data_IF_924423778865
#
_entry.id   IF_924423778865
#
_cell.length_a   1.000
_cell.length_b   1.000
_cell.length_c   1.000
_cell.angle_alpha   90.00
_cell.angle_beta   90.00
_cell.angle_gamma   90.00
#
_symmetry.space_group_name_H-M   'P 1'
#
loop_
_entity.id
_entity.type
_entity.pdbx_description
1 polymer ?
#
# COMPACT_ATOMS: atom_id res chain seq x y z
N UNK A 1 -38.78 -27.46 18.69
CA UNK A 1 -38.17 -27.50 17.25
C UNK A 1 -36.99 -26.45 17.68
N UNK A 2 -35.64 -26.66 18.00
CA UNK A 2 -34.79 -25.91 18.04
C UNK A 2 -34.58 -25.33 16.83
N UNK A 3 -34.19 -23.84 17.24
CA UNK A 3 -33.89 -22.81 15.91
C UNK A 3 -32.36 -23.30 15.54
N UNK A 4 -32.53 -23.59 14.06
CA UNK A 4 -31.01 -24.56 13.48
C UNK A 4 -29.70 -22.71 13.37
N UNK A 5 -28.70 -23.07 13.97
CA UNK A 5 -27.89 -22.06 13.77
C UNK A 5 -27.48 -21.53 12.75
N UNK A 6 -27.74 -20.21 12.86
CA UNK A 6 -27.09 -19.41 11.45
C UNK A 6 -25.91 -19.38 11.02
N UNK A 7 -26.02 -19.66 9.57
CA UNK A 7 -24.68 -19.60 9.11
C UNK A 7 -23.68 -18.71 9.47
N UNK A 8 -22.14 -19.07 9.47
CA UNK A 8 -21.32 -17.63 9.81
C UNK A 8 -21.59 -16.63 8.96
N UNK A 9 -21.11 -15.75 9.29
CA UNK A 9 -20.74 -14.18 8.38
C UNK A 9 -19.92 -14.45 7.41
N UNK A 10 -20.02 -13.57 6.19
CA UNK A 10 -19.19 -13.19 5.38
C UNK A 10 -18.16 -12.30 5.68
N UNK A 11 -16.58 -13.00 5.38
CA UNK A 11 -15.89 -11.44 5.43
C UNK A 11 -15.57 -11.29 4.24
N UNK A 12 -15.43 -9.57 3.98
CA UNK A 12 -15.59 -8.37 2.93
C UNK A 12 -14.42 -8.34 3.03
N UNK A 13 -12.84 -8.03 1.92
CA UNK A 13 -11.57 -7.55 1.68
C UNK A 13 -11.90 -6.22 1.21
N UNK A 14 -11.91 -5.33 1.97
CA UNK A 14 -12.46 -3.76 0.67
C UNK A 14 -11.11 -3.03 0.86
N UNK A 15 -9.80 -3.40 0.87
CA UNK A 15 -8.31 -3.10 0.41
C UNK A 15 -8.49 -2.90 -0.88
N UNK A 16 -7.31 -1.99 -1.43
CA UNK A 16 -6.69 -2.47 -2.84
C UNK A 16 -6.62 -3.73 -3.55
N UNK A 17 -6.63 -3.82 -4.62
CA UNK A 17 -7.01 -4.82 -5.21
C UNK A 17 -5.31 -5.95 -5.02
N UNK A 18 -4.68 -4.97 -5.45
CA UNK A 18 -3.61 -5.66 -5.53
C UNK A 18 -2.85 -6.54 -4.09
N UNK A 19 -3.91 -5.99 -2.59
CA UNK A 19 -3.27 -6.53 -1.54
C UNK A 19 -4.32 -7.51 -1.24
N UNK A 20 -5.50 -7.38 -1.68
CA UNK A 20 -6.87 -8.51 -1.40
C UNK A 20 -5.95 -9.85 -1.99
N UNK A 21 -5.65 -10.48 -2.85
CA UNK A 21 -5.22 -11.94 -3.19
C UNK A 21 -4.22 -12.17 -1.71
N UNK A 22 -3.39 -11.93 -1.11
CA UNK A 22 -2.29 -12.21 -0.05
C UNK A 22 -3.55 -12.03 1.11
N UNK A 23 -3.91 -11.24 1.45
CA UNK A 23 -4.93 -11.22 2.47
C UNK A 23 -6.24 -12.92 2.45
N UNK A 24 -6.90 -12.85 1.59
CA UNK A 24 -7.52 -13.83 1.05
C UNK A 24 -7.02 -15.35 1.32
N UNK A 25 -5.73 -15.64 0.68
CA UNK A 25 -4.76 -16.98 0.99
C UNK A 25 -4.49 -16.95 2.60
N UNK A 26 -4.24 -15.66 3.83
CA UNK A 26 -4.19 -16.41 4.64
C UNK A 26 -5.01 -16.68 5.39
N UNK A 27 -6.35 -16.03 5.27
CA UNK A 27 -7.63 -16.20 5.53
C UNK A 27 -8.65 -17.80 5.06
N UNK A 28 -7.94 -18.33 4.28
CA UNK A 28 -8.26 -19.59 3.70
C UNK A 28 -7.49 -20.69 4.43
N UNK A 29 -6.38 -20.22 4.77
CA UNK A 29 -5.15 -21.12 5.07
C UNK A 29 -5.54 -21.46 6.49
N UNK A 30 -6.88 -20.07 7.38
CA UNK A 30 -7.43 -20.15 8.36
C UNK A 30 -8.92 -21.01 8.18
N UNK A 31 -8.66 -21.42 7.33
CA UNK A 31 -10.30 -22.15 6.86
C UNK A 31 -11.87 -20.52 7.05
N UNK A 32 -11.60 -19.51 6.22
CA UNK A 32 -12.22 -18.40 6.70
C UNK A 32 -12.12 -18.02 5.45
N UNK A 33 -13.31 -18.25 4.35
CA UNK A 33 -13.85 -17.42 3.14
C UNK A 33 -13.72 -16.36 2.80
N UNK A 34 -13.51 -15.40 2.01
CA UNK A 34 -13.36 -14.08 1.79
C UNK A 34 -14.01 -13.91 0.55
N UNK A 35 -14.55 -12.52 0.23
CA UNK A 35 -15.16 -12.02 -0.63
C UNK A 35 -14.27 -10.80 -0.60
N UNK A 36 -13.72 -10.92 -1.74
CA UNK A 36 -12.70 -9.22 -2.69
C UNK A 36 -14.03 -8.36 -3.01
N UNK A 37 -13.83 -7.07 -2.69
CA UNK A 37 -14.74 -6.03 -2.38
C UNK A 37 -13.83 -4.95 -2.74
N UNK A 38 -12.55 -5.04 -3.51
CA UNK A 38 -11.96 -3.47 -3.28
C UNK A 38 -12.82 -2.05 -3.43
N UNK A 39 -12.31 -1.31 -2.47
CA UNK A 39 -12.95 -0.36 -2.32
C UNK A 39 -11.63 1.19 -2.78
N UNK A 40 -10.91 0.67 -2.83
CA UNK A 40 -9.43 1.29 -2.22
C UNK A 40 -8.88 1.54 -3.65
N UNK A 41 -8.40 1.96 -4.35
CA UNK A 41 -7.22 2.83 -5.29
C UNK A 41 -6.36 3.32 -5.16
N UNK A 42 -5.17 3.44 -5.54
CA UNK A 42 -3.72 3.56 -5.23
C UNK A 42 -3.66 4.22 -6.54
N UNK A 43 -3.60 5.58 -6.52
CA UNK A 43 -2.60 6.05 -7.82
C UNK A 43 -1.01 6.78 -7.24
N UNK A 44 -0.27 7.04 -8.18
CA UNK A 44 0.98 7.72 -8.26
C UNK A 44 0.55 9.28 -9.12
N UNK A 45 0.67 10.05 -7.85
CA UNK A 45 0.87 10.83 -8.47
C UNK A 45 2.57 11.67 -9.75
N UNK A 46 1.45 11.73 -11.03
CA UNK A 46 3.18 11.61 -12.35
C UNK A 46 3.04 13.11 -12.72
N UNK A 47 1.93 14.44 -11.99
CA UNK A 47 1.60 15.18 -12.93
C UNK A 47 2.87 16.34 -12.18
N UNK A 48 3.37 17.39 -12.51
CA UNK A 48 4.46 18.37 -12.98
C UNK A 48 4.68 18.66 -11.83
N UNK A 49 3.44 19.39 -10.73
CA UNK A 49 3.80 19.86 -9.56
C UNK A 49 3.83 18.72 -8.55
N UNK A 50 3.75 17.12 -8.43
CA UNK A 50 4.10 16.51 -8.07
C UNK A 50 5.55 16.19 -7.96
N UNK A 51 5.86 15.73 -9.38
CA UNK A 51 7.09 15.11 -9.81
C UNK A 51 8.44 16.78 -8.94
N UNK A 52 7.46 18.17 -9.35
CA UNK A 52 8.21 19.10 -8.78
C UNK A 52 8.60 19.22 -7.11
N UNK A 53 7.76 18.63 -6.49
CA UNK A 53 7.64 18.45 -5.27
C UNK A 53 8.54 17.70 -4.87
N UNK A 54 8.46 16.46 -5.72
CA UNK A 54 9.50 15.15 -5.36
C UNK A 54 11.24 15.62 -5.66
N UNK A 55 11.34 16.02 -6.43
CA UNK A 55 12.77 16.95 -6.92
C UNK A 55 12.95 17.55 -5.95
N UNK A 56 12.36 18.80 -5.51
CA UNK A 56 12.93 19.60 -4.45
C UNK A 56 13.47 19.01 -2.82
N UNK A 57 12.80 18.02 -2.44
CA UNK A 57 12.58 17.33 -1.30
C UNK A 57 14.06 16.32 -1.63
N UNK A 58 14.30 15.51 -2.60
CA UNK A 58 15.81 15.06 -3.02
C UNK A 58 16.95 15.88 -3.29
N UNK A 59 16.80 17.18 -3.58
CA UNK A 59 17.77 17.99 -3.89
C UNK A 59 18.34 18.23 -2.35
N UNK A 60 17.31 17.90 -1.38
CA UNK A 60 17.65 18.63 0.24
C UNK A 60 17.69 17.25 0.77
N UNK A 61 18.43 16.02 0.51
CA UNK A 61 18.53 15.07 1.65
C UNK A 61 19.45 14.99 2.23
N UNK A 62 20.52 15.49 2.03
CA UNK A 62 21.58 15.85 3.45
C UNK A 62 21.00 16.91 4.25
N UNK A 63 19.82 17.64 4.51
CA UNK A 63 19.53 18.47 5.61
C UNK A 63 18.52 17.42 6.12
N UNK A 64 17.96 16.47 5.90
CA UNK A 64 17.28 15.84 7.17
C UNK A 64 18.15 14.33 7.65
N UNK A 65 17.81 14.13 8.92
CA UNK A 65 18.23 13.52 9.61
C UNK A 65 17.72 12.00 9.97
N UNK A 66 16.45 12.05 9.05
CA UNK A 66 15.55 10.70 8.84
C UNK A 66 14.67 10.94 7.73
N UNK A 67 14.35 9.59 7.20
CA UNK A 67 13.39 9.43 6.01
C UNK A 67 12.44 8.28 6.66
N UNK A 68 11.18 8.92 7.29
CA UNK A 68 10.18 7.73 7.43
C UNK A 68 8.81 7.80 6.29
N UNK A 69 8.86 6.14 5.72
CA UNK A 69 7.78 6.09 4.74
C UNK A 69 6.59 5.52 5.56
N UNK A 70 5.53 5.90 5.46
CA UNK A 70 4.32 5.15 6.37
C UNK A 70 3.67 4.15 5.68
N UNK A 71 3.83 3.55 4.38
CA UNK A 71 3.08 2.28 3.98
C UNK A 71 4.22 2.11 2.81
N UNK A 72 3.66 0.79 2.19
CA UNK A 72 4.41 -0.28 1.24
C UNK A 72 4.27 0.97 -0.03
N UNK A 73 3.20 1.64 -0.50
CA UNK A 73 2.93 2.81 -1.74
C UNK A 73 3.99 3.87 -1.28
N UNK A 74 4.51 4.34 -0.20
CA UNK A 74 4.71 5.63 -0.04
C UNK A 74 6.64 4.91 -0.13
N UNK A 75 6.85 3.83 -0.22
CA UNK A 75 8.30 3.58 -0.66
C UNK A 75 8.32 3.17 -2.25
N UNK A 76 7.33 2.55 -2.70
CA UNK A 76 7.52 2.36 -4.23
C UNK A 76 7.69 3.66 -4.74
N UNK A 77 6.54 4.60 -4.25
CA UNK A 77 6.60 5.80 -5.32
C UNK A 77 7.82 7.31 -5.08
N UNK A 78 8.65 7.19 -3.78
CA UNK A 78 9.56 7.67 -3.29
C UNK A 78 10.60 7.22 -4.49
N UNK A 79 11.23 6.02 -4.53
CA UNK A 79 12.53 5.24 -4.49
C UNK A 79 12.62 5.00 -6.26
N UNK A 80 12.82 5.66 -6.99
CA UNK A 80 12.91 5.59 -8.46
C UNK A 80 15.03 5.76 -8.71
N UNK A 81 15.00 5.73 -9.88
CA UNK A 81 16.83 5.58 -9.86
C UNK A 81 17.69 6.66 -9.58
N UNK A 82 16.81 7.97 -9.51
CA UNK A 82 17.09 9.18 -9.24
C UNK A 82 17.36 9.28 -7.88
N UNK A 83 16.18 8.95 -7.06
CA UNK A 83 16.17 9.09 -5.41
C UNK A 83 17.70 8.23 -5.28
N UNK A 84 17.36 7.06 -5.69
CA UNK A 84 18.32 6.09 -5.48
C UNK A 84 20.44 6.69 -5.79
N UNK A 85 20.17 7.19 -7.04
CA UNK A 85 21.19 7.64 -7.40
C UNK A 85 21.76 9.17 -5.89
N UNK A 86 20.98 9.78 -5.74
CA UNK A 86 20.83 11.18 -4.87
C UNK A 86 21.35 10.94 -3.38
N UNK A 87 20.83 9.70 -2.96
CA UNK A 87 21.29 9.19 -1.46
C UNK A 87 22.71 8.40 -1.78
N UNK A 88 22.91 7.81 -3.07
CA UNK A 88 24.28 7.34 -3.16
C UNK A 88 25.34 8.26 -3.34
N UNK A 89 24.86 9.28 -3.22
CA UNK A 89 26.15 10.59 -3.33
C UNK A 89 25.95 12.09 -1.76
N UNK A 90 24.84 11.28 -1.31
CA UNK A 90 25.28 11.91 0.63
C UNK A 90 26.43 11.55 1.11
#
# INVERSE_FOLDING_TARGET
>A
MSPRPAPPPSLLLTRPATQNAAWAAQFAALGIDCIALPLIHIQFLDDAASVQRRLSVLAKLDQWAAIMHVSPNAVQGFWDAQAMQRWRQL
#
